data_IF_677875463589
#
_entry.id   IF_677875463589
#
_cell.length_a   1.000
_cell.length_b   1.000
_cell.length_c   1.000
_cell.angle_alpha   90.00
_cell.angle_beta   90.00
_cell.angle_gamma   90.00
#
_symmetry.space_group_name_H-M   'P 1'
#
loop_
_entity.id
_entity.type
_entity.pdbx_description
1 polymer ?
#
# COMPACT_ATOMS: atom_id res chain seq x y z
N UNK A 1 -6.83 11.58 1.71
CA UNK A 1 -6.23 9.75 0.98
C UNK A 1 -4.60 10.06 1.49
N UNK A 2 -4.01 8.86 1.35
CA UNK A 2 -2.42 8.86 1.14
C UNK A 2 -1.23 9.84 0.61
N UNK A 3 -0.87 10.27 1.22
CA UNK A 3 0.69 10.69 0.66
C UNK A 3 1.55 10.17 -0.02
N UNK A 4 1.97 8.72 0.58
CA UNK A 4 2.59 7.71 0.61
C UNK A 4 2.06 6.55 0.45
N UNK A 5 2.06 6.32 -1.31
CA UNK A 5 1.03 5.30 -2.11
C UNK A 5 2.45 5.26 -3.78
N UNK A 6 2.00 4.47 -4.44
CA UNK A 6 1.99 4.28 -5.80
C UNK A 6 0.90 5.78 -5.96
N UNK A 7 1.42 6.42 -7.14
CA UNK A 7 0.65 7.67 -7.71
C UNK A 7 -0.50 7.33 -8.47
N UNK A 8 -0.68 6.42 -8.93
CA UNK A 8 -2.36 5.62 -8.98
C UNK A 8 -3.44 6.34 -8.15
N UNK A 9 -3.19 6.17 -6.95
CA UNK A 9 -4.01 5.99 -5.81
C UNK A 9 -4.53 7.62 -5.78
N UNK A 10 -3.66 8.51 -6.39
CA UNK A 10 -3.75 9.87 -6.23
C UNK A 10 -4.20 10.67 -7.91
N UNK A 11 -3.90 10.04 -8.82
CA UNK A 11 -4.31 10.56 -10.01
C UNK A 11 -5.72 9.86 -10.35
N UNK A 12 -5.86 8.45 -9.86
CA UNK A 12 -7.28 8.44 -10.39
C UNK A 12 -8.76 9.08 -10.39
N UNK A 13 -8.23 10.10 -9.19
CA UNK A 13 -8.91 11.10 -8.41
C UNK A 13 -8.93 12.44 -9.46
N UNK A 14 -8.18 12.83 -9.83
CA UNK A 14 -7.99 13.84 -10.83
C UNK A 14 -8.34 13.19 -12.22
N UNK A 15 -8.57 12.37 -12.68
CA UNK A 15 -9.34 11.49 -13.63
C UNK A 15 -10.45 11.79 -13.65
N UNK A 16 -11.25 11.35 -12.38
CA UNK A 16 -12.97 11.52 -11.91
C UNK A 16 -13.10 12.82 -11.56
N UNK A 17 -12.52 14.00 -12.01
CA UNK A 17 -12.53 15.45 -12.28
C UNK A 17 -12.90 15.97 -10.36
N UNK A 18 -11.55 15.24 -9.50
CA UNK A 18 -11.89 15.49 -8.27
C UNK A 18 -10.56 15.98 -7.78
N UNK A 19 -10.04 16.14 -6.80
CA UNK A 19 -9.23 17.38 -5.82
C UNK A 19 -8.98 16.18 -4.61
N UNK A 20 -7.64 15.76 -5.18
CA UNK A 20 -7.01 14.83 -3.79
C UNK A 20 -6.77 15.86 -2.76
N UNK A 21 -6.93 15.32 -1.47
CA UNK A 21 -6.67 15.83 -0.23
C UNK A 21 -5.77 15.32 0.84
N UNK A 22 -4.32 15.21 0.91
CA UNK A 22 -3.67 14.29 1.47
C UNK A 22 -3.75 14.28 3.22
N UNK A 23 -3.61 13.40 3.77
CA UNK A 23 -3.60 13.47 5.72
C UNK A 23 -2.32 12.68 5.54
N UNK A 24 -2.05 13.37 6.90
CA UNK A 24 -0.68 12.28 7.11
C UNK A 24 -0.83 11.36 7.75
N UNK A 25 0.19 10.13 7.66
CA UNK A 25 0.42 8.95 7.86
C UNK A 25 0.85 8.21 9.59
N UNK A 26 0.28 7.54 9.97
CA UNK A 26 1.20 6.82 11.30
C UNK A 26 2.68 6.25 10.93
N UNK A 27 3.65 6.65 11.65
CA UNK A 27 4.62 6.82 11.26
C UNK A 27 5.15 4.82 11.37
N UNK A 28 4.09 3.84 11.80
CA UNK A 28 4.24 2.37 12.20
C UNK A 28 3.73 1.66 10.81
N UNK A 29 2.83 1.73 10.67
CA UNK A 29 1.72 1.00 9.75
C UNK A 29 1.91 2.02 8.38
N UNK A 30 2.20 3.03 8.39
CA UNK A 30 2.33 4.20 7.05
C UNK A 30 1.15 4.78 6.47
N UNK A 31 0.17 4.08 7.27
CA UNK A 31 -1.31 4.31 6.79
C UNK A 31 -1.67 5.77 7.54
N UNK A 32 -2.88 6.48 6.18
CA UNK A 32 -3.44 7.02 6.77
C UNK A 32 -4.61 7.20 7.86
N UNK A 33 -4.60 7.19 9.15
CA UNK A 33 -5.51 7.10 10.41
C UNK A 33 -7.04 8.07 10.81
N UNK A 34 -7.98 7.46 11.41
CA UNK A 34 -8.99 8.79 11.52
C UNK A 34 -8.64 9.94 11.82
N UNK A 35 -7.59 10.27 12.94
CA UNK A 35 -7.75 11.37 13.36
C UNK A 35 -6.53 12.44 12.47
N UNK A 36 -5.59 11.53 11.67
CA UNK A 36 -5.24 12.09 10.12
C UNK A 36 -5.88 12.72 9.35
N UNK A 37 -7.08 12.43 9.06
CA UNK A 37 -8.66 12.84 7.95
C UNK A 37 -9.16 13.52 8.79
N UNK A 38 -9.90 13.34 9.87
CA UNK A 38 -10.79 13.97 10.70
C UNK A 38 -10.42 15.92 10.41
N UNK A 39 -9.28 16.35 10.38
CA UNK A 39 -9.17 17.87 10.27
C UNK A 39 -9.58 18.22 8.98
N UNK A 40 -9.22 17.39 8.12
CA UNK A 40 -9.23 17.87 6.70
C UNK A 40 -10.34 17.78 5.84
N UNK A 41 -11.71 17.14 6.65
CA UNK A 41 -12.91 17.15 6.02
C UNK A 41 -13.67 18.18 5.96
N UNK A 42 -14.33 18.49 4.55
CA UNK A 42 -14.83 19.68 4.60
C UNK A 42 -16.40 19.58 3.70
N UNK A 43 -17.06 20.57 3.47
CA UNK A 43 -18.20 20.42 2.64
C UNK A 43 -18.20 19.78 1.60
N UNK A 44 -16.58 19.78 0.69
CA UNK A 44 -16.47 19.53 -0.52
C UNK A 44 -15.82 17.99 -0.67
N UNK A 45 -15.47 17.54 0.90
CA UNK A 45 -15.59 16.42 0.78
C UNK A 45 -16.77 15.08 0.06
N UNK A 46 -16.13 14.18 -0.66
CA UNK A 46 -17.05 12.98 -1.24
C UNK A 46 -16.58 11.88 -0.67
N UNK A 47 -15.44 11.64 -0.03
CA UNK A 47 -14.88 10.32 -0.08
C UNK A 47 -13.40 10.28 0.26
N UNK A 48 -13.05 8.92 1.27
CA UNK A 48 -12.15 8.80 1.57
C UNK A 48 -11.51 7.59 0.95
N UNK A 49 -10.13 7.34 0.53
CA UNK A 49 -9.37 6.58 -0.30
C UNK A 49 -8.38 6.47 0.67
N UNK A 50 -8.45 5.53 1.43
CA UNK A 50 -6.99 4.72 2.41
C UNK A 50 -6.37 3.28 1.14
N UNK A 51 -5.37 3.33 1.44
CA UNK A 51 -4.34 2.42 0.92
C UNK A 51 -3.85 1.41 1.85
N UNK A 52 -3.73 0.34 1.76
CA UNK A 52 -3.43 -0.49 2.70
C UNK A 52 -1.99 -1.10 2.37
N UNK A 53 -1.06 -0.36 2.79
CA UNK A 53 0.43 0.11 1.78
C UNK A 53 1.48 -1.17 2.64
N UNK A 54 2.05 -1.79 1.83
CA UNK A 54 2.97 -3.09 2.26
C UNK A 54 2.23 -4.25 2.62
N UNK A 55 0.53 -4.03 2.85
CA UNK A 55 -0.30 -4.88 2.79
C UNK A 55 -0.62 -4.72 4.30
N UNK A 56 -0.03 -3.86 5.21
CA UNK A 56 -0.28 -3.69 6.52
C UNK A 56 -2.12 -2.91 6.24
N UNK A 57 -3.34 -3.28 6.80
CA UNK A 57 -4.50 -3.35 6.94
C UNK A 57 -4.48 -1.37 7.62
N UNK A 58 -5.45 -0.67 7.09
CA UNK A 58 -5.76 0.22 7.50
C UNK A 58 -6.93 0.19 8.95
N UNK A 59 -6.56 1.25 9.71
CA UNK A 59 -7.70 1.49 10.81
C UNK A 59 -9.19 1.74 9.72
N UNK A 60 -9.64 0.63 9.28
CA UNK A 60 -11.05 0.63 9.08
C UNK A 60 -12.33 0.83 9.81
N UNK A 61 -12.19 0.03 10.79
CA UNK A 61 -13.32 0.35 12.04
C UNK A 61 -13.57 2.11 12.24
N UNK A 62 -12.43 2.19 12.32
CA UNK A 62 -12.36 3.61 12.75
C UNK A 62 -12.27 4.93 11.42
N UNK A 63 -12.44 4.60 10.14
CA UNK A 63 -12.55 5.35 8.61
C UNK A 63 -13.96 5.38 8.66
N UNK A 64 -14.42 3.92 8.28
CA UNK A 64 -15.34 3.97 8.44
C UNK A 64 -16.51 4.51 9.25
N UNK A 65 -16.24 4.76 10.51
CA UNK A 65 -17.32 5.57 11.25
C UNK A 65 -16.85 7.04 10.93
N UNK A 66 -16.00 7.44 10.69
CA UNK A 66 -16.34 8.64 10.23
C UNK A 66 -16.54 8.82 9.48
N UNK A 67 -16.27 8.27 8.20
CA UNK A 67 -17.18 8.35 7.06
C UNK A 67 -18.54 8.14 7.05
N UNK A 68 -19.58 7.68 7.37
CA UNK A 68 -20.66 7.56 8.21
C UNK A 68 -20.88 8.53 8.72
N UNK A 69 -19.93 9.08 9.60
CA UNK A 69 -20.18 10.13 10.17
C UNK A 69 -20.55 11.75 9.52
N UNK A 70 -19.65 11.80 8.36
CA UNK A 70 -19.91 12.71 7.06
C UNK A 70 -20.50 12.19 5.95
N UNK A 71 -21.24 11.38 5.93
CA UNK A 71 -21.68 10.70 4.88
C UNK A 71 -21.03 10.75 3.68
N UNK A 72 -19.90 10.23 3.98
CA UNK A 72 -18.80 10.19 2.73
C UNK A 72 -18.43 8.65 1.90
N UNK A 73 -18.28 8.14 0.93
CA UNK A 73 -17.81 7.07 0.57
C UNK A 73 -16.71 6.76 1.07
N UNK A 74 -16.10 4.93 0.74
CA UNK A 74 -14.94 4.71 1.00
C UNK A 74 -14.53 4.08 -0.15
N UNK A 75 -13.77 3.70 -0.76
CA UNK A 75 -12.63 3.06 -1.25
C UNK A 75 -11.95 2.66 -1.31
N UNK A 76 -11.28 1.30 -0.75
CA UNK A 76 -10.17 0.77 -0.62
C UNK A 76 -9.08 0.39 -1.60
N UNK A 77 -7.86 0.96 -1.55
CA UNK A 77 -6.65 0.55 -2.48
C UNK A 77 -6.44 -0.62 -1.86
N UNK A 78 -6.58 -1.78 -1.92
CA UNK A 78 -6.10 -3.32 -2.09
C UNK A 78 -4.78 -3.98 -2.86
N UNK A 79 -4.18 -2.67 -3.89
CA UNK A 79 -3.16 -3.09 -4.82
C UNK A 79 -1.91 -3.55 -4.01
N UNK A 80 -1.92 -3.59 -2.61
CA UNK A 80 -0.63 -4.14 -1.88
C UNK A 80 -1.12 -5.14 -1.09
N UNK A 81 -2.26 -6.03 -0.84
CA UNK A 81 -3.08 -5.96 0.14
C UNK A 81 -3.47 -7.34 0.27
N UNK A 82 -3.02 -8.13 -0.82
CA UNK A 82 -3.67 -9.69 -1.31
C UNK A 82 -3.94 -10.46 0.03
N UNK A 83 -4.86 -10.91 0.14
CA UNK A 83 -5.11 -12.11 1.61
C UNK A 83 -4.69 -11.39 3.00
N UNK A 84 -4.63 -9.94 2.92
CA UNK A 84 -4.85 -9.25 4.19
C UNK A 84 -6.23 -9.00 4.62
N UNK A 85 -5.90 -9.20 6.06
CA UNK A 85 -7.63 -8.85 7.01
C UNK A 85 -7.57 -8.56 8.30
N UNK A 86 -8.60 -8.31 8.82
CA UNK A 86 -8.94 -7.31 10.43
C UNK A 86 -9.85 -8.75 10.70
N UNK A 87 -9.67 -9.31 11.89
CA UNK A 87 -9.73 -10.26 12.27
C UNK A 87 -10.66 -10.67 11.02
N UNK A 88 -11.80 -11.62 11.30
CA UNK A 88 -12.02 -12.90 10.27
C UNK A 88 -12.26 -12.24 8.92
N UNK A 89 -12.40 -10.48 8.80
CA UNK A 89 -12.79 -9.52 7.41
C UNK A 89 -11.67 -9.30 6.64
N UNK A 90 -11.66 -9.67 5.21
CA UNK A 90 -10.96 -9.50 4.41
C UNK A 90 -10.76 -7.77 3.70
N UNK A 91 -10.01 -7.00 4.01
CA UNK A 91 -9.53 -5.44 3.17
C UNK A 91 -10.31 -5.74 1.93
N UNK A 92 -10.80 -4.76 1.43
CA UNK A 92 -11.20 -4.40 0.69
C UNK A 92 -13.38 -5.26 0.89
N UNK A 93 -13.35 -5.60 1.67
CA UNK A 93 -14.99 -5.70 1.16
C UNK A 93 -15.61 -4.92 2.61
N UNK A 94 -14.61 -4.18 3.36
CA UNK A 94 -15.14 -3.10 4.20
C UNK A 94 -15.69 -1.65 3.09
N UNK A 95 -15.34 -1.31 2.67
CA UNK A 95 -15.67 0.29 1.89
C UNK A 95 -16.83 -0.12 1.14
N UNK A 96 -17.60 0.77 0.35
CA UNK A 96 -18.12 0.86 -1.05
C UNK A 96 -17.53 -0.01 -2.09
N UNK A 97 -16.29 0.23 -2.07
CA UNK A 97 -15.13 -0.83 -2.90
C UNK A 97 -13.88 -1.05 -2.42
N UNK A 98 -13.74 -2.05 -2.82
CA UNK A 98 -12.41 -2.75 -2.92
C UNK A 98 -11.36 -2.31 -4.32
N UNK A 99 -10.04 -2.20 -4.38
CA UNK A 99 -9.67 -2.35 -5.46
C UNK A 99 -8.34 -3.37 -5.45
N UNK A 100 -7.53 -4.32 -6.07
CA UNK A 100 -6.60 -4.93 -6.41
C UNK A 100 -6.00 -4.94 -7.47
N UNK A 101 -4.88 -4.36 -7.54
CA UNK A 101 -3.83 -4.35 -8.99
C UNK A 101 -2.73 -6.25 -8.73
N UNK A 102 -2.93 -6.58 -10.12
CA UNK A 102 -2.17 -7.61 -10.55
C UNK A 102 -1.43 -7.31 -10.98
N UNK A 103 -0.62 -6.22 -11.65
CA UNK A 103 0.58 -6.27 -12.15
C UNK A 103 1.84 -7.12 -11.47
N UNK A 104 2.74 -7.08 -12.43
CA UNK A 104 4.11 -8.01 -12.02
C UNK A 104 4.54 -8.12 -10.42
N UNK A 105 4.86 -7.30 -10.24
CA UNK A 105 5.17 -7.21 -8.58
C UNK A 105 4.57 -7.55 -7.83
N UNK A 106 3.35 -7.67 -7.87
CA UNK A 106 2.33 -7.90 -6.86
C UNK A 106 2.09 -9.50 -6.11
N UNK A 107 1.43 -9.24 -4.96
CA UNK A 107 1.37 -10.72 -4.26
C UNK A 107 1.01 -11.64 -5.08
N UNK A 108 -0.34 -11.53 -6.19
CA UNK A 108 -1.28 -12.10 -6.98
C UNK A 108 -0.48 -10.89 -8.74
N UNK A 109 -0.18 -11.93 -9.33
CA UNK A 109 0.08 -11.48 -10.74
C UNK A 109 -0.75 -12.65 -11.65
N UNK A 110 -1.50 -11.54 -13.16
CA UNK A 110 -2.45 -12.16 -13.75
C UNK A 110 -1.55 -12.39 -15.26
N UNK A 111 -0.30 -12.36 -14.57
CA UNK A 111 0.38 -12.61 -15.96
C UNK A 111 1.09 -11.09 -16.43
N UNK A 112 1.33 -10.23 -15.63
CA UNK A 112 1.90 -9.10 -15.58
C UNK A 112 0.86 -7.58 -16.02
N UNK A 113 -0.51 -7.99 -16.55
CA UNK A 113 -0.64 -6.99 -16.03
C UNK A 113 -2.65 -7.09 -15.52
N UNK A 114 -3.50 -6.61 -15.09
CA UNK A 114 -4.86 -6.78 -14.13
C UNK A 114 -4.83 -5.76 -13.29
N UNK A 115 -6.39 -5.99 -13.08
CA UNK A 115 -6.92 -5.76 -11.67
C UNK A 115 -8.46 -5.66 -11.24
N UNK A 116 -8.85 -5.85 -10.01
CA UNK A 116 -9.99 -6.19 -9.85
C UNK A 116 -10.78 -4.79 -9.36
N UNK A 117 -12.05 -4.70 -9.38
CA UNK A 117 -12.83 -3.71 -8.06
C UNK A 117 -13.73 -5.03 -7.86
N UNK A 118 -14.24 -4.82 -6.34
CA UNK A 118 -14.87 -5.92 -5.40
C UNK A 118 -16.10 -4.42 -4.81
N UNK A 119 -17.24 -4.74 -5.06
CA UNK A 119 -18.44 -3.76 -3.85
C UNK A 119 -19.37 -5.08 -3.62
N UNK A 120 -20.04 -4.99 -2.75
CA UNK A 120 -21.54 -6.02 -2.60
C UNK A 120 -22.42 -5.15 -2.50
N UNK A 121 -22.96 -3.72 -3.30
CA UNK A 121 -23.55 -3.04 -3.75
C UNK A 121 -24.01 -3.27 -5.26
N UNK A 122 -24.78 -3.94 -4.97
CA UNK A 122 -25.29 -4.54 -6.65
C UNK A 122 -25.49 -3.22 -7.65
N UNK A 123 -26.36 -2.03 -7.26
CA UNK A 123 -26.65 -1.02 -8.37
C UNK A 123 -25.00 -0.54 -8.12
N UNK A 124 -23.74 -0.19 -7.68
CA UNK A 124 -22.62 -0.06 -7.61
C UNK A 124 -21.81 -0.94 -8.88
N UNK A 125 -21.84 -2.46 -8.22
CA UNK A 125 -21.42 -3.43 -9.27
C UNK A 125 -22.16 -2.95 -10.54
N UNK A 126 -23.97 -2.90 -10.75
CA UNK A 126 -23.93 -2.98 -12.41
C UNK A 126 -23.50 -1.73 -12.90
N UNK A 127 -23.39 -0.40 -12.51
CA UNK A 127 -22.55 0.83 -12.56
C UNK A 127 -21.02 0.37 -13.13
N UNK A 128 -20.53 -0.52 -12.57
CA UNK A 128 -18.85 -0.80 -12.58
C UNK A 128 -18.64 -1.42 -13.68
N UNK A 129 -19.80 -2.14 -13.75
CA UNK A 129 -19.53 -3.04 -15.00
C UNK A 129 -19.75 -2.99 -16.46
N UNK A 130 -20.56 -2.19 -16.41
CA UNK A 130 -20.81 -1.53 -17.72
C UNK A 130 -20.24 -0.34 -18.03
N UNK A 131 -19.44 0.55 -16.69
CA UNK A 131 -18.26 1.49 -17.32
C UNK A 131 -17.53 0.74 -17.85
N UNK A 132 -16.75 -0.55 -17.27
CA UNK A 132 -15.84 -1.40 -17.87
C UNK A 132 -15.75 -2.10 -19.63
N UNK A 133 -16.79 -1.83 -19.76
CA UNK A 133 -17.93 -2.75 -21.12
C UNK A 133 -18.32 -1.57 -21.78
N UNK A 134 -17.70 -0.65 -22.33
CA UNK A 134 -18.30 0.13 -23.36
C UNK A 134 -19.84 0.98 -22.56
N UNK A 135 -20.50 1.21 -21.88
CA UNK A 135 -21.45 1.56 -21.30
C UNK A 135 -22.57 0.50 -21.65
N UNK A 136 -22.55 -1.01 -21.94
CA UNK A 136 -23.29 -1.72 -21.65
C UNK A 136 -23.98 -2.13 -20.24
N UNK A 137 -25.80 -2.16 -20.61
CA UNK A 137 -26.29 -2.66 -19.35
C UNK A 137 -26.37 -4.07 -19.12
N UNK A 138 -25.83 -4.51 -17.99
CA UNK A 138 -25.58 -6.26 -17.33
C UNK A 138 -26.86 -6.48 -17.99
N UNK A 139 -28.18 -6.20 -17.21
CA UNK A 139 -29.36 -6.61 -17.47
C UNK A 139 -29.58 -6.97 -18.85
N UNK A 140 -29.81 -5.79 -19.70
CA UNK A 140 -30.19 -5.65 -20.94
C UNK A 140 -29.16 -6.16 -22.34
N UNK A 141 -27.72 -7.38 -21.89
CA UNK A 141 -27.29 -8.24 -22.38
C UNK A 141 -27.50 -9.62 -22.19
N UNK A 142 -27.55 -9.89 -20.69
CA UNK A 142 -27.90 -10.86 -20.21
C UNK A 142 -29.24 -11.41 -19.89
N UNK A 143 -30.23 -10.52 -19.20
CA UNK A 143 -31.59 -10.54 -18.31
C UNK A 143 -32.73 -10.49 -19.76
N UNK A 144 -32.32 -9.46 -20.53
CA UNK A 144 -33.38 -9.23 -21.72
C UNK A 144 -33.73 -10.15 -22.98
N UNK A 145 -34.83 -10.50 -23.24
CA UNK A 145 -34.91 -11.80 -24.62
C UNK A 145 -34.73 -10.21 -25.68
N UNK A 146 -34.05 -10.60 -26.72
CA UNK A 146 -33.60 -9.65 -27.66
C UNK A 146 -34.26 -10.59 -28.99
N UNK A 147 -35.21 -9.92 -29.71
CA UNK A 147 -35.43 -10.41 -30.94
C UNK A 147 -34.92 -10.55 -32.06
N UNK A 148 -34.87 -11.45 -33.18
CA UNK A 148 -33.94 -11.87 -34.03
C UNK A 148 -33.20 -10.21 -34.72
N UNK A 149 -31.70 -9.95 -34.55
CA UNK A 149 -31.17 -8.69 -35.40
C UNK A 149 -30.07 -7.92 -34.59
N UNK A 150 -30.18 -6.75 -34.90
CA UNK A 150 -29.15 -6.15 -34.33
C UNK A 150 -29.61 -5.71 -33.08
N UNK A 151 -28.45 -6.28 -31.98
CA UNK A 151 -28.95 -5.60 -30.24
C UNK A 151 -28.37 -4.60 -30.15
N UNK A 152 -29.31 -3.58 -29.56
CA UNK A 152 -28.94 -2.19 -29.05
C UNK A 152 -28.44 -2.14 -27.19
N UNK A 153 -27.50 -2.51 -26.86
CA UNK A 153 -27.02 -3.11 -25.62
C UNK A 153 -26.65 -1.64 -24.51
N UNK A 154 -26.20 -0.44 -25.02
CA UNK A 154 -25.70 0.37 -24.28
C UNK A 154 -26.76 2.02 -24.17
N UNK A 155 -27.48 1.08 -23.17
CA UNK A 155 -28.62 2.26 -21.90
C UNK A 155 -27.94 2.61 -21.01
N UNK A 156 -26.77 2.37 -20.62
CA UNK A 156 -26.29 2.97 -18.57
C UNK A 156 -25.03 4.09 -19.46
N UNK A 157 -25.07 5.05 -20.68
CA UNK A 157 -23.89 5.59 -21.15
C UNK A 157 -22.63 5.35 -21.74
N UNK A 158 -22.04 6.22 -21.43
CA UNK A 158 -20.51 6.26 -21.99
C UNK A 158 -20.05 5.09 -21.16
N UNK A 159 -18.86 4.14 -21.63
CA UNK A 159 -18.00 3.28 -20.63
C UNK A 159 -16.91 3.84 -21.39
N UNK A 160 -15.31 2.52 -20.74
CA UNK A 160 -14.37 2.50 -21.29
C UNK A 160 -13.97 1.09 -21.81
N UNK A 161 -13.11 0.74 -22.25
CA UNK A 161 -12.67 -0.77 -21.69
C UNK A 161 -11.50 -1.12 -21.53
N UNK A 162 -11.84 -1.75 -19.89
CA UNK A 162 -11.21 -2.09 -18.95
C UNK A 162 -11.18 -3.51 -18.51
N UNK A 163 -11.58 -4.23 -19.17
CA UNK A 163 -11.80 -5.98 -19.60
C UNK A 163 -10.58 -6.40 -19.51
N UNK A 164 -10.67 -7.70 -18.82
CA UNK A 164 -10.25 -8.61 -18.44
C UNK A 164 -9.82 -9.49 -19.62
N UNK A 165 -8.64 -10.27 -19.79
CA UNK A 165 -8.26 -11.51 -20.76
C UNK A 165 -9.00 -12.53 -20.41
N UNK A 166 -9.10 -13.46 -20.69
CA UNK A 166 -9.69 -14.88 -20.50
C UNK A 166 -8.09 -15.65 -20.29
N UNK A 167 -7.09 -14.97 -20.63
CA UNK A 167 -5.54 -15.96 -19.90
C UNK A 167 -5.39 -15.62 -19.23
N UNK A 168 -5.30 -14.13 -18.66
CA UNK A 168 -4.81 -12.89 -17.14
C UNK A 168 -5.89 -14.06 -16.52
N UNK A 169 -7.19 -13.96 -16.49
CA UNK A 169 -7.96 -14.97 -15.55
C UNK A 169 -7.55 -15.87 -15.19
N UNK A 170 -7.58 -16.68 -16.03
CA UNK A 170 -7.01 -18.27 -15.66
C UNK A 170 -5.90 -18.29 -15.04
N UNK A 171 -5.04 -17.67 -15.07
CA UNK A 171 -3.47 -17.46 -14.73
C UNK A 171 -3.90 -17.18 -13.16
N UNK A 172 -4.83 -16.03 -12.81
CA UNK A 172 -5.72 -15.45 -11.24
C UNK A 172 -6.03 -16.37 -10.81
N UNK A 173 -6.67 -17.12 -11.07
CA UNK A 173 -7.53 -18.41 -10.82
C UNK A 173 -6.36 -18.94 -10.09
N UNK A 174 -5.57 -19.27 -10.39
CA UNK A 174 -4.24 -20.71 -10.16
C UNK A 174 -3.56 -19.33 -9.17
N UNK A 175 -2.93 -18.29 -9.26
CA UNK A 175 -2.73 -17.95 -8.21
C UNK A 175 -3.70 -17.66 -6.76
N UNK A 176 -4.73 -16.83 -6.90
CA UNK A 176 -5.62 -17.15 -5.78
C UNK A 176 -6.13 -18.54 -5.28
N UNK A 177 -5.93 -19.98 -5.72
CA UNK A 177 -5.94 -20.70 -5.05
C UNK A 177 -4.33 -21.08 -3.94
N UNK A 178 -3.38 -20.44 -4.35
CA UNK A 178 -2.35 -20.69 -3.81
C UNK A 178 -1.83 -19.45 -2.44
N UNK A 179 -3.19 -18.34 -2.65
CA UNK A 179 -2.67 -17.17 -1.79
C UNK A 179 -1.84 -17.36 -0.66
N UNK A 180 -3.58 -18.38 0.06
CA UNK A 180 -3.00 -18.72 1.40
C UNK A 180 -1.14 -19.46 1.88
N UNK A 181 -0.98 -20.09 0.66
CA UNK A 181 0.22 -20.52 0.98
C UNK A 181 1.47 -19.21 0.38
N UNK A 182 1.40 -18.65 -0.35
CA UNK A 182 2.30 -17.46 -0.85
C UNK A 182 2.16 -16.97 0.72
N UNK A 183 1.27 -16.16 1.28
CA UNK A 183 1.01 -15.39 2.38
C UNK A 183 1.92 -15.82 3.57
N UNK A 184 1.67 -17.27 3.59
CA UNK A 184 2.27 -17.82 4.98
C UNK A 184 4.03 -17.55 4.64
N UNK A 185 4.30 -18.08 3.31
CA UNK A 185 5.82 -17.89 3.11
C UNK A 185 6.47 -16.36 2.98
N UNK A 186 5.52 -15.68 2.48
CA UNK A 186 6.03 -14.12 2.93
C UNK A 186 6.06 -13.49 4.41
N UNK A 187 5.09 -13.68 5.12
CA UNK A 187 4.98 -13.82 6.24
C UNK A 187 6.17 -14.50 6.87
N UNK A 188 6.27 -15.56 6.73
CA UNK A 188 7.65 -16.20 7.62
C UNK A 188 8.90 -15.13 6.97
N UNK A 189 9.56 -14.93 5.92
CA UNK A 189 10.19 -13.96 5.94
C UNK A 189 10.40 -12.64 6.17
N UNK A 190 9.24 -12.08 6.55
CA UNK A 190 9.37 -10.50 6.85
C UNK A 190 9.04 -10.86 8.23
N UNK A 191 8.27 -11.87 9.11
CA UNK A 191 9.03 -11.95 10.34
C UNK A 191 10.54 -12.84 10.69
N UNK A 192 11.29 -13.06 10.57
CA UNK A 192 12.67 -13.51 10.12
C UNK A 192 12.99 -12.06 9.98
N UNK A 193 13.15 -11.40 9.14
CA UNK A 193 13.77 -9.79 9.18
C UNK A 193 13.29 -9.22 10.00
N UNK A 194 12.02 -9.04 10.79
CA UNK A 194 11.55 -8.64 12.21
C UNK A 194 12.46 -8.96 12.90
N UNK A 195 12.68 -10.42 13.20
CA UNK A 195 13.40 -10.82 14.71
C UNK A 195 14.89 -10.10 14.18
N UNK A 196 15.41 -10.23 13.24
CA UNK A 196 17.10 -10.03 13.29
C UNK A 196 17.15 -8.56 13.52
N UNK A 197 16.51 -8.04 12.46
CA UNK A 197 16.81 -5.65 12.61
C UNK A 197 16.13 -5.65 13.80
N UNK A 198 15.24 -5.91 14.67
CA UNK A 198 14.99 -5.60 15.39
C UNK A 198 16.25 -5.85 16.92
N UNK A 199 17.19 -6.26 16.35
CA UNK A 199 18.40 -6.65 17.48
C UNK A 199 19.22 -5.32 17.53
N UNK A 200 19.10 -4.14 16.17
CA UNK A 200 20.05 -2.67 15.76
C UNK A 200 19.48 -1.89 16.94
N UNK A 201 20.13 -1.54 17.65
CA UNK A 201 19.52 0.44 17.83
C UNK A 201 19.89 1.17 16.69
N UNK A 202 20.01 1.01 15.57
CA UNK A 202 20.00 2.03 14.36
C UNK A 202 18.17 1.83 13.76
N UNK A 203 17.60 0.56 14.16
CA UNK A 203 16.52 0.68 13.25
C UNK A 203 15.88 0.40 14.04
N UNK A 204 14.66 1.05 13.93
CA UNK A 204 12.96 0.90 14.30
C UNK A 204 12.23 0.01 13.56
N UNK A 205 11.71 -1.29 14.25
CA UNK A 205 10.90 -2.12 13.07
C UNK A 205 9.48 -2.38 13.51
N UNK A 206 8.83 -1.89 13.34
CA UNK A 206 7.23 -1.82 13.20
C UNK A 206 6.63 -3.23 13.08
N UNK A 207 5.95 -3.57 13.80
CA UNK A 207 4.99 -4.95 13.41
C UNK A 207 3.79 -5.19 13.95
N UNK A 208 2.86 -5.55 12.91
CA UNK A 208 1.14 -5.41 13.54
C UNK A 208 0.89 -6.25 14.39
N UNK A 209 -0.13 -5.58 15.44
CA UNK A 209 -1.04 -6.31 15.93
C UNK A 209 -1.55 -7.60 15.52
N UNK A 210 -1.51 -8.68 16.84
CA UNK A 210 -1.90 -9.82 16.28
C UNK A 210 -3.22 -10.07 15.59
N UNK A 211 -4.47 -9.22 15.98
CA UNK A 211 -5.27 -9.04 15.53
C UNK A 211 -5.65 -8.71 14.38
N UNK A 212 -4.53 -8.29 13.50
CA UNK A 212 -4.43 -7.76 12.15
C UNK A 212 -3.45 -8.98 11.23
N UNK A 213 -3.88 -9.65 10.05
CA UNK A 213 -3.23 -10.47 9.12
C UNK A 213 -2.62 -9.28 7.78
N UNK A 214 -1.79 -9.05 8.00
CA UNK A 214 -0.67 -7.98 7.29
C UNK A 214 -0.32 -9.25 5.82
N UNK A 215 -0.60 -8.81 4.53
CA UNK A 215 -0.41 -9.52 3.28
C UNK A 215 1.53 -9.45 3.23
N UNK A 216 1.80 -8.81 3.37
CA UNK A 216 3.33 -8.37 3.02
C UNK A 216 4.07 -8.62 1.76
N UNK A 217 3.28 -7.39 0.92
CA UNK A 217 3.47 -6.90 -0.07
C UNK A 217 5.04 -6.40 -0.17
N UNK A 218 5.67 -6.01 0.69
CA UNK A 218 6.69 -5.37 1.13
C UNK A 218 6.72 -5.38 2.66
N UNK A 219 8.77 -5.46 3.19
CA UNK A 219 8.56 -5.21 4.26
C UNK A 219 8.93 -4.21 5.00
N UNK A 220 8.76 -3.02 5.71
CA UNK A 220 9.47 -2.22 5.74
C UNK A 220 10.24 -2.50 7.16
N UNK A 221 11.62 -1.55 7.55
CA UNK A 221 12.51 -0.99 8.89
C UNK A 221 12.54 0.34 8.14
N UNK A 222 12.95 1.52 9.41
CA UNK A 222 13.07 2.96 9.53
C UNK A 222 14.41 2.65 10.06
N UNK A 223 15.36 3.69 9.81
CA UNK A 223 16.73 4.11 10.10
C UNK A 223 16.36 5.08 11.29
N UNK A 224 16.77 4.95 12.43
CA UNK A 224 16.87 6.21 13.31
C UNK A 224 17.77 7.02 13.44
N UNK A 225 17.85 8.08 12.69
CA UNK A 225 18.75 9.44 12.37
C UNK A 225 18.93 9.77 13.79
N UNK A 226 18.83 10.13 14.86
CA UNK A 226 19.24 10.30 16.63
C UNK A 226 20.07 9.11 16.90
N UNK A 227 20.18 8.02 16.41
CA UNK A 227 21.25 6.97 16.69
C UNK A 227 22.32 7.01 15.52
N UNK A 228 22.17 7.71 14.71
CA UNK A 228 23.55 7.40 13.46
C UNK A 228 24.68 8.53 13.55
N UNK A 229 25.71 8.52 13.81
CA UNK A 229 27.18 9.38 13.34
C UNK A 229 25.98 10.24 11.84
N UNK A 230 26.84 11.36 12.14
CA UNK A 230 26.03 12.49 11.07
C UNK A 230 26.88 11.75 9.76
N UNK A 231 27.54 11.26 9.48
CA UNK A 231 28.32 10.63 8.03
C UNK A 231 27.38 9.76 7.56
N UNK A 232 26.32 9.56 8.07
CA UNK A 232 25.92 8.09 7.95
C UNK A 232 24.22 8.68 7.48
N UNK A 233 22.94 8.10 6.68
CA UNK A 233 22.04 8.77 6.01
C UNK A 233 21.49 7.27 5.73
N UNK A 234 19.89 7.29 5.51
CA UNK A 234 19.25 5.68 4.79
C UNK A 234 20.11 5.63 3.52
N UNK A 235 19.76 6.70 2.59
CA UNK A 235 20.82 6.17 1.41
C UNK A 235 22.25 5.74 1.30
N UNK A 236 22.73 6.47 2.26
CA UNK A 236 24.34 5.38 2.38
C UNK A 236 23.99 3.93 2.82
N UNK A 237 23.30 4.00 3.70
CA UNK A 237 23.15 2.40 4.00
C UNK A 237 22.32 1.83 3.36
N UNK A 238 21.59 2.14 2.46
CA UNK A 238 20.94 1.51 0.77
C UNK A 238 22.67 1.54 0.33
N UNK A 239 23.07 1.93 -0.01
CA UNK A 239 24.40 2.28 -0.77
C UNK A 239 25.35 1.16 -0.44
N UNK A 240 25.02 0.78 1.22
CA UNK A 240 26.37 -0.10 1.35
C UNK A 240 25.68 -1.18 1.34
N UNK A 241 24.26 -2.04 1.49
CA UNK A 241 23.65 -2.98 0.87
C UNK A 241 24.06 -3.51 -0.35
N UNK A 242 23.88 -2.42 -0.98
CA UNK A 242 23.61 -2.47 -2.89
C UNK A 242 25.08 -3.07 -3.15
N UNK A 243 26.32 -2.22 -2.74
CA UNK A 243 27.56 -2.61 -2.81
C UNK A 243 27.88 -4.14 -2.42
N UNK A 244 27.24 -4.91 -1.41
CA UNK A 244 27.17 -6.04 -1.16
C UNK A 244 26.19 -7.20 -1.82
N UNK A 245 26.09 -6.58 -2.76
CA UNK A 245 25.34 -7.31 -3.98
C UNK A 245 23.71 -7.64 -3.28
N UNK A 246 23.29 -7.10 -2.19
CA UNK A 246 22.01 -7.31 -1.58
C UNK A 246 20.74 -6.23 -2.27
N UNK A 247 19.77 -6.83 -2.34
CA UNK A 247 18.36 -5.50 -2.55
C UNK A 247 18.27 -4.85 -1.12
N UNK A 248 17.89 -3.78 -0.81
CA UNK A 248 17.02 -3.07 -0.46
C UNK A 248 16.37 -1.76 -1.19
N UNK A 249 15.18 -1.10 -0.47
CA UNK A 249 14.83 -0.14 -1.72
C UNK A 249 14.43 1.25 -0.58
N UNK A 250 14.07 2.10 -0.75
CA UNK A 250 13.75 3.06 -0.50
C UNK A 250 12.38 3.02 0.20
N UNK A 251 11.54 2.56 -0.57
CA UNK A 251 9.77 2.04 -0.64
C UNK A 251 9.41 2.66 -1.62
N UNK A 252 7.78 3.19 -0.89
CA UNK A 252 6.85 3.45 -1.70
C UNK A 252 7.50 5.02 -1.69
N UNK A 253 6.68 5.97 -3.00
CA UNK A 253 7.21 7.35 -2.94
C UNK A 253 5.97 7.90 -1.56
N UNK A 254 7.37 8.78 -0.65
CA UNK A 254 6.60 9.22 0.46
C UNK A 254 5.52 10.23 0.63
N UNK A 255 5.65 11.10 -0.54
CA UNK A 255 4.89 12.50 -0.70
C UNK A 255 4.59 12.46 -2.22
N UNK A 256 3.30 11.81 -2.97
CA UNK A 256 2.73 11.74 -4.15
C UNK A 256 2.77 13.73 -4.51
N UNK A 257 2.42 14.34 -4.01
CA UNK A 257 2.00 15.73 -3.86
C UNK A 257 3.12 16.57 -4.14
N UNK A 258 4.51 16.37 -4.31
CA UNK A 258 5.75 16.79 -4.61
C UNK A 258 5.96 16.66 -6.18
N UNK A 259 4.86 15.43 -6.73
CA UNK A 259 4.90 15.12 -8.34
C UNK A 259 4.48 16.16 -9.09
N UNK A 260 5.14 16.76 -10.16
CA UNK A 260 4.70 17.83 -11.13
C UNK A 260 3.49 17.75 -11.19
N UNK A 261 2.50 16.67 -11.72
CA UNK A 261 1.09 16.73 -11.71
C UNK A 261 0.16 17.62 -10.58
N UNK A 262 0.58 17.13 -9.29
CA UNK A 262 0.09 17.78 -8.39
C UNK A 262 1.02 19.23 -8.35
N UNK A 263 1.97 19.24 -7.75
CA UNK A 263 2.41 20.51 -6.83
C UNK A 263 2.52 21.65 -8.43
N UNK A 264 2.13 21.43 -10.09
CA UNK A 264 2.35 22.82 -10.42
C UNK A 264 0.63 23.25 -11.30
N UNK A 265 -0.56 22.12 -10.22
CA UNK A 265 -1.75 22.32 -9.96
C UNK A 265 -1.88 23.11 -8.18
N UNK A 266 -1.06 23.30 -7.81
CA UNK A 266 -1.18 24.11 -6.64
C UNK A 266 -2.14 22.90 -5.41
N UNK A 267 -1.76 21.68 -6.08
CA UNK A 267 -2.66 20.14 -5.14
C UNK A 267 -1.79 19.81 -4.57
N UNK A 268 -1.77 19.83 -3.07
CA UNK A 268 -1.27 19.51 -2.22
C UNK A 268 -0.86 20.27 -0.55
N UNK A 269 -0.81 19.77 0.26
CA UNK A 269 -0.88 20.48 1.58
C UNK A 269 0.23 21.71 2.04
N UNK A 270 -0.31 22.84 2.16
CA UNK A 270 0.60 23.73 2.71
C UNK A 270 2.09 23.80 2.90
N UNK A 271 1.99 22.43 3.87
CA UNK A 271 3.24 22.05 4.37
C UNK A 271 3.49 20.80 4.36
N UNK A 272 4.61 20.33 4.33
CA UNK A 272 4.97 19.24 4.08
C UNK A 272 4.30 18.35 5.47
N UNK A 273 3.83 17.16 5.40
CA UNK A 273 2.93 16.36 6.01
C UNK A 273 4.75 15.84 7.14
N UNK A 274 4.30 15.75 7.85
CA UNK A 274 5.75 15.30 9.23
C UNK A 274 6.24 14.17 8.94
N UNK A 275 4.87 13.38 9.30
CA UNK A 275 5.37 11.93 9.21
C UNK A 275 5.51 11.20 7.76
N UNK A 276 4.95 11.36 6.93
CA UNK A 276 5.25 11.19 5.63
C UNK A 276 6.39 11.38 4.74
N UNK A 277 7.13 12.99 5.12
CA UNK A 277 8.57 13.21 5.12
C UNK A 277 9.38 12.61 5.32
N UNK A 278 9.15 12.26 6.93
CA UNK A 278 10.23 11.78 7.26
C UNK A 278 10.86 10.02 7.23
N UNK A 279 9.46 9.09 6.99
CA UNK A 279 9.60 8.35 6.53
C UNK A 279 9.63 7.99 4.75
N UNK A 280 9.96 9.70 4.07
CA UNK A 280 11.21 9.46 2.96
C UNK A 280 12.24 9.31 3.11
N UNK A 281 13.07 9.98 3.99
CA UNK A 281 13.88 9.85 4.42
C UNK A 281 14.47 9.08 5.30
N UNK A 282 13.82 7.77 5.95
CA UNK A 282 14.33 6.71 6.89
C UNK A 282 13.82 5.40 6.88
N UNK A 283 12.60 4.97 5.69
CA UNK A 283 12.76 3.93 5.30
C UNK A 283 13.45 3.02 4.20
N UNK A 284 13.45 1.57 5.32
CA UNK A 284 14.57 0.23 4.11
C UNK A 284 13.00 -0.69 3.90
N UNK A 285 13.21 -0.74 2.78
CA UNK A 285 12.11 -1.86 1.94
C UNK A 285 12.87 -3.06 1.30
N UNK A 286 12.10 -4.40 1.80
CA UNK A 286 12.75 -5.83 1.08
C UNK A 286 11.76 -6.49 0.57
N UNK A 287 12.22 -6.85 -0.06
CA UNK A 287 11.35 -8.00 -1.04
C UNK A 287 11.09 -9.41 0.05
N UNK A 288 10.28 -9.81 0.11
CA UNK A 288 9.58 -10.67 0.86
C UNK A 288 9.19 -12.12 0.57
N UNK A 289 8.73 -12.02 -1.36
CA UNK A 289 8.06 -13.05 -2.25
C UNK A 289 8.56 -14.14 -1.68
N UNK A 290 7.66 -15.05 -2.38
CA UNK A 290 8.38 -16.56 -2.95
C UNK A 290 9.58 -17.06 -3.46
N UNK A 291 10.19 -15.92 -4.26
CA UNK A 291 11.29 -16.16 -4.88
C UNK A 291 12.48 -16.42 -3.75
N UNK A 292 12.23 -15.67 -2.75
CA UNK A 292 13.15 -15.63 -1.43
C UNK A 292 12.99 -16.53 -0.67
N UNK A 293 14.51 -17.65 -0.03
CA UNK A 293 14.79 -18.55 0.19
C UNK A 293 14.93 -18.42 1.65
N UNK A 294 14.40 -19.20 2.95
CA UNK A 294 14.80 -18.38 4.43
C UNK A 294 16.65 -18.45 5.02
N UNK A 295 17.14 -19.30 3.87
CA UNK A 295 18.37 -18.65 4.21
C UNK A 295 19.19 -17.22 4.06
N UNK A 296 18.26 -16.99 2.42
CA UNK A 296 18.64 -15.63 1.44
C UNK A 296 18.43 -15.05 2.26
N UNK A 297 17.27 -14.84 3.50
CA UNK A 297 16.15 -14.23 4.20
C UNK A 297 16.92 -13.93 5.05
N UNK A 298 17.86 -14.74 5.67
CA UNK A 298 18.76 -14.80 7.29
C UNK A 298 20.12 -14.05 6.96
N UNK A 299 20.45 -14.11 5.73
CA UNK A 299 21.80 -13.43 5.11
C UNK A 299 21.69 -12.00 4.83
N UNK A 300 20.52 -11.81 4.09
CA UNK A 300 19.59 -10.14 4.08
C UNK A 300 19.70 -9.81 5.41
N UNK A 301 19.43 -10.42 6.23
CA UNK A 301 18.61 -9.64 7.72
C UNK A 301 19.86 -9.22 8.41
N UNK A 302 20.93 -10.71 8.61
CA UNK A 302 22.23 -9.95 9.17
C UNK A 302 23.24 -8.99 8.38
N UNK A 303 23.64 -8.90 7.40
CA UNK A 303 24.11 -7.92 6.48
C UNK A 303 23.88 -6.69 7.10
N UNK A 304 22.34 -6.43 6.47
CA UNK A 304 21.70 -5.29 6.26
C UNK A 304 21.78 -4.99 8.27
N UNK A 305 21.47 -5.95 9.21
CA UNK A 305 21.80 -5.45 11.00
C UNK A 305 22.98 -5.18 11.06
N UNK A 306 24.00 -5.81 10.59
CA UNK A 306 25.65 -5.09 10.42
C UNK A 306 25.45 -3.94 9.91
N UNK A 307 25.50 -3.75 8.72
CA UNK A 307 25.63 -2.73 8.09
C UNK A 307 25.40 -1.06 8.89
N UNK A 308 23.62 -1.30 9.52
CA UNK A 308 22.97 -0.48 10.31
C UNK A 308 23.54 -0.41 11.60
N UNK A 309 24.28 -0.88 12.06
CA UNK A 309 25.12 -0.98 13.58
C UNK A 309 26.44 -0.09 12.77
N UNK A 310 27.10 -0.18 12.25
CA UNK A 310 28.77 0.10 11.39
C UNK A 310 27.96 1.80 11.72
N UNK A 311 26.64 2.40 11.34
CA UNK A 311 25.89 3.67 11.30
C UNK A 311 25.91 4.43 12.88
N UNK A 312 26.06 3.36 13.72
CA UNK A 312 26.15 3.96 15.10
C UNK A 312 26.67 4.93 15.47
N UNK A 313 26.31 6.18 16.17
CA UNK A 313 27.32 7.48 16.42
C UNK A 313 28.20 6.72 17.66
N UNK A 314 29.30 6.93 17.69
CA UNK A 314 30.33 5.89 19.09
C UNK A 314 29.93 6.90 20.19
N UNK A 315 29.95 5.89 21.21
CA UNK A 315 29.39 6.19 22.51
C UNK A 315 30.47 6.76 22.96
N UNK A 316 30.71 8.30 23.10
CA UNK A 316 31.89 8.47 23.91
C UNK A 316 31.56 8.21 25.33
N UNK A 317 31.35 7.44 25.79
CA UNK A 317 32.07 6.96 27.22
C UNK A 317 33.21 7.40 27.59
N UNK A 318 33.59 8.86 27.77
CA UNK A 318 34.68 9.22 28.94
C UNK A 318 34.49 8.69 29.60
N UNK A 319 35.80 7.54 30.27
CA UNK A 319 35.72 7.08 31.49
C UNK A 319 35.66 8.32 32.33
N UNK A 320 34.77 8.03 33.20
CA UNK A 320 34.82 8.78 34.92
C UNK A 320 36.48 9.04 35.34
N UNK A 321 36.97 9.67 35.14
CA UNK A 321 38.27 9.48 35.94
C UNK A 321 37.85 9.62 37.15
N UNK A 322 38.53 8.83 38.84
CA UNK A 322 38.24 8.47 39.53
C UNK A 322 39.18 9.74 40.75
N UNK A 323 38.37 10.58 41.63
CA UNK A 323 39.67 10.87 41.77
C UNK A 323 40.23 10.47 43.14
N UNK A 324 41.23 11.23 42.95
CA UNK A 324 43.06 10.69 43.70
C UNK A 324 42.98 10.53 45.30
#
# INVERSE_FOLDING_TARGET
>A
MTPRSFVASASCVLLAGGIPVFADIDPDSQNITPETIAPLITSRTVGILPVHLAGWPCDMDGILALARAHNIWVIEDCAQAHGAMIGERHVGTLGDFGSYSFCQDKIISTGGEGGMLLTDNPDLWSRAWSFKDHGKGYATVFEKDHQPGFRWLHDSGPGTNLRMAGPSAAIGRIQLSRLAETRAHRTRNALTLAEILSGSSALRVPVPPQSLTHAYYRFYAFVRPEAMADSWSRDRILAEIAEADLPAFSGSCSEIYKEAMFRDRGLGPDKPLPVARQLGETSLAFLVDTTWEQERIIELAEKVASIADRSLAVSHKSPARAPA
#
